data_IF_743246920867
#
_entry.id   IF_743246920867
#
_cell.length_a   1.000
_cell.length_b   1.000
_cell.length_c   1.000
_cell.angle_alpha   90.00
_cell.angle_beta   90.00
_cell.angle_gamma   90.00
#
_symmetry.space_group_name_H-M   'P 1'
#
loop_
_entity.id
_entity.type
_entity.pdbx_description
1 polymer ?
#
# COMPACT_ATOMS: atom_id res chain seq x y z
N UNK A 1 12.99 -7.88 30.55
CA UNK A 1 11.50 -7.99 30.38
C UNK A 1 10.88 -7.38 28.92
N UNK A 2 11.60 -6.64 28.25
CA UNK A 2 11.20 -6.43 26.63
C UNK A 2 11.68 -7.44 25.65
N UNK A 3 12.24 -8.22 25.86
CA UNK A 3 12.04 -9.19 24.34
C UNK A 3 10.60 -10.34 24.47
N UNK A 4 10.40 -10.61 25.51
CA UNK A 4 9.04 -11.83 26.02
C UNK A 4 7.94 -10.71 25.52
N UNK A 5 8.25 -9.22 25.67
CA UNK A 5 6.55 -8.42 25.78
C UNK A 5 6.67 -8.51 24.00
N UNK A 6 7.91 -8.15 23.48
CA UNK A 6 8.28 -8.41 21.96
C UNK A 6 7.66 -9.34 21.45
N UNK A 7 7.75 -10.68 21.48
CA UNK A 7 7.26 -11.88 21.24
C UNK A 7 5.95 -12.15 21.19
N UNK A 8 5.46 -11.49 22.66
CA UNK A 8 3.81 -11.68 22.69
C UNK A 8 3.53 -10.20 21.75
N UNK A 9 3.53 -9.59 21.66
CA UNK A 9 3.22 -8.50 20.69
C UNK A 9 3.04 -8.95 19.31
N UNK A 10 4.30 -9.64 18.79
CA UNK A 10 4.29 -10.13 17.72
C UNK A 10 3.32 -11.53 17.73
N UNK A 11 3.81 -12.33 18.19
CA UNK A 11 2.28 -13.42 18.48
C UNK A 11 0.86 -12.83 18.19
N UNK A 12 0.50 -11.96 18.79
CA UNK A 12 -1.07 -11.31 18.71
C UNK A 12 -1.18 -10.64 17.73
N UNK A 13 -0.12 -9.48 17.16
CA UNK A 13 -0.02 -9.04 15.50
C UNK A 13 -0.12 -10.41 14.37
N UNK A 14 0.70 -11.06 14.64
CA UNK A 14 0.54 -12.72 13.86
C UNK A 14 -1.18 -13.28 14.09
N UNK A 15 -1.49 -13.72 15.46
CA UNK A 15 -2.79 -14.11 15.53
C UNK A 15 -4.05 -12.89 15.04
N UNK A 16 -3.81 -11.57 15.15
CA UNK A 16 -4.58 -10.38 14.70
C UNK A 16 -4.96 -10.39 12.86
N UNK A 17 -3.40 -10.68 12.30
CA UNK A 17 -4.04 -10.71 10.91
C UNK A 17 -4.14 -11.90 10.11
N UNK A 18 -3.81 -13.02 10.45
CA UNK A 18 -4.79 -14.40 10.50
C UNK A 18 -6.28 -14.15 10.74
N UNK A 19 -6.63 -13.73 11.85
CA UNK A 19 -8.07 -13.30 12.02
C UNK A 19 -8.86 -12.55 11.46
N UNK A 20 -8.06 -11.61 10.71
CA UNK A 20 -8.53 -10.62 9.61
C UNK A 20 -8.54 -11.09 8.42
N UNK A 21 -7.18 -11.64 8.31
CA UNK A 21 -7.23 -12.35 6.62
C UNK A 21 -8.57 -13.47 6.32
N UNK A 22 -8.64 -14.11 7.58
CA UNK A 22 -9.71 -15.21 7.27
C UNK A 22 -10.91 -14.26 7.60
N UNK A 23 -11.18 -13.51 7.48
CA UNK A 23 -12.39 -12.77 7.95
C UNK A 23 -13.07 -11.74 6.74
N UNK A 24 -11.96 -11.16 5.96
CA UNK A 24 -12.60 -10.50 5.03
C UNK A 24 -12.33 -11.42 3.37
N UNK A 25 -11.73 -12.60 3.53
CA UNK A 25 -12.36 -13.26 2.63
C UNK A 25 -13.49 -13.40 1.97
N UNK A 26 -14.09 -12.94 0.65
CA UNK A 26 -15.46 -13.55 0.45
C UNK A 26 -15.15 -14.42 -0.84
N UNK A 27 -15.22 -15.78 -0.42
CA UNK A 27 -14.87 -16.90 -1.38
C UNK A 27 -16.23 -17.22 -2.13
N UNK A 28 -16.16 -16.44 -3.14
CA UNK A 28 -16.99 -16.89 -4.94
C UNK A 28 -16.44 -18.37 -4.96
N UNK A 29 -17.50 -19.15 -4.82
CA UNK A 29 -16.67 -20.68 -5.36
C UNK A 29 -17.22 -20.32 -7.02
N UNK A 30 -16.61 -19.96 -7.77
CA UNK A 30 -16.13 -20.26 -9.43
C UNK A 30 -15.02 -20.29 -10.07
N UNK A 31 -14.07 -21.46 -10.58
CA UNK A 31 -12.95 -21.49 -11.35
C UNK A 31 -11.93 -20.50 -10.50
N UNK A 32 -10.94 -20.23 -10.14
CA UNK A 32 -9.75 -19.57 -9.70
C UNK A 32 -9.12 -19.56 -11.28
N UNK A 33 -9.23 -18.97 -11.90
CA UNK A 33 -8.23 -17.71 -12.41
C UNK A 33 -8.19 -16.73 -11.39
N UNK A 34 -6.53 -16.71 -11.48
CA UNK A 34 -6.09 -15.47 -10.91
C UNK A 34 -6.89 -14.02 -11.12
N UNK A 35 -8.11 -13.81 -10.38
CA UNK A 35 -8.53 -12.63 -10.20
C UNK A 35 -7.08 -11.47 -9.98
N UNK A 36 -6.68 -10.70 -10.82
CA UNK A 36 -6.19 -9.53 -11.03
C UNK A 36 -6.83 -8.87 -11.66
N UNK A 37 -6.83 -7.70 -9.78
CA UNK A 37 -7.21 -6.39 -9.75
C UNK A 37 -6.83 -5.21 -10.82
N UNK A 38 -7.52 -4.88 -12.00
CA UNK A 38 -6.52 -4.13 -13.10
C UNK A 38 -6.44 -2.53 -12.69
N UNK A 39 -7.04 -2.05 -11.39
CA UNK A 39 -6.24 -0.82 -11.00
C UNK A 39 -5.33 -1.51 -10.26
N UNK A 40 -4.86 -2.43 -9.59
CA UNK A 40 -3.52 -2.92 -9.02
C UNK A 40 -2.07 -2.60 -10.00
N UNK A 41 -2.23 -3.34 -11.63
CA UNK A 41 -1.49 -3.26 -12.46
C UNK A 41 -1.20 -2.00 -13.14
N UNK A 42 -1.99 -1.46 -13.26
CA UNK A 42 -2.35 0.11 -13.75
C UNK A 42 -1.77 1.22 -12.58
N UNK A 43 -1.94 0.95 -11.42
CA UNK A 43 -1.36 1.92 -10.38
C UNK A 43 0.47 1.68 -10.57
N UNK A 44 0.33 0.46 -10.26
CA UNK A 44 2.28 0.17 -10.96
C UNK A 44 2.75 0.57 -11.97
N UNK A 45 1.98 0.82 -13.36
CA UNK A 45 2.29 1.15 -14.45
C UNK A 45 2.74 2.60 -14.32
N UNK A 46 1.03 3.55 -13.93
CA UNK A 46 1.48 4.33 -13.59
C UNK A 46 2.42 5.17 -13.07
N UNK A 47 2.79 4.66 -11.39
CA UNK A 47 3.71 5.10 -10.80
C UNK A 47 4.78 4.64 -11.66
N UNK A 48 5.25 4.01 -12.07
CA UNK A 48 6.66 3.50 -12.85
C UNK A 48 7.09 4.01 -14.23
N UNK A 49 5.87 4.41 -14.75
CA UNK A 49 5.96 5.68 -16.11
C UNK A 49 6.00 7.07 -16.10
N UNK A 50 5.46 7.16 -14.77
CA UNK A 50 5.01 8.91 -15.06
C UNK A 50 5.18 9.48 -13.93
N UNK A 51 4.83 8.77 -12.61
CA UNK A 51 4.94 9.66 -11.39
C UNK A 51 6.34 8.93 -10.64
N UNK A 52 7.47 8.64 -10.84
CA UNK A 52 8.78 7.86 -10.46
C UNK A 52 9.19 9.21 -9.37
N UNK A 53 9.12 10.53 -10.08
CA UNK A 53 9.83 11.60 -9.34
C UNK A 53 9.43 11.52 -7.96
N UNK A 54 7.88 11.78 -7.95
CA UNK A 54 6.82 12.00 -7.02
C UNK A 54 7.26 11.04 -5.92
N UNK A 55 7.07 9.34 -6.56
CA UNK A 55 7.66 8.17 -5.70
C UNK A 55 9.09 8.33 -4.65
N UNK A 56 9.81 9.17 -5.58
CA UNK A 56 11.45 9.12 -4.95
C UNK A 56 11.48 10.44 -3.64
N UNK A 57 10.55 11.44 -3.67
CA UNK A 57 10.00 12.36 -3.27
C UNK A 57 9.83 11.49 -1.85
N UNK A 58 8.51 10.62 -1.76
CA UNK A 58 8.23 9.90 -0.79
C UNK A 58 8.87 9.13 -0.01
N UNK A 59 9.80 9.21 -0.86
CA UNK A 59 10.90 7.73 -0.20
C UNK A 59 12.16 8.21 0.68
N UNK A 60 12.06 9.76 -0.09
CA UNK A 60 12.76 11.02 0.82
C UNK A 60 12.54 11.40 2.11
N UNK A 61 11.55 11.72 1.92
CA UNK A 61 10.28 11.55 3.32
C UNK A 61 10.29 10.85 4.30
N UNK A 62 10.12 9.15 4.04
CA UNK A 62 10.22 8.09 5.06
C UNK A 62 11.60 7.83 5.55
N UNK A 63 12.76 7.98 4.80
CA UNK A 63 14.23 7.94 5.09
C UNK A 63 14.28 9.20 6.05
N UNK A 64 13.97 10.44 6.19
CA UNK A 64 13.90 11.55 6.54
C UNK A 64 13.45 11.03 7.98
N UNK A 65 11.81 10.87 8.31
CA UNK A 65 11.03 10.63 8.90
C UNK A 65 12.01 9.41 9.90
N UNK A 66 12.48 8.26 9.13
CA UNK A 66 12.38 7.16 9.92
C UNK A 66 14.02 6.95 10.54
N UNK A 67 14.76 8.29 10.22
CA UNK A 67 15.93 8.55 10.90
C UNK A 67 16.07 9.49 11.82
N UNK A 68 15.09 9.88 12.54
CA UNK A 68 14.82 10.79 13.69
C UNK A 68 14.03 10.38 14.51
N UNK A 69 14.90 9.83 16.27
CA UNK A 69 14.03 8.90 16.79
C UNK A 69 12.75 9.68 17.30
N UNK A 70 12.66 11.02 17.04
CA UNK A 70 11.09 11.97 17.71
C UNK A 70 11.11 13.18 16.63
N UNK A 71 10.44 12.83 15.82
CA UNK A 71 9.66 14.01 14.93
C UNK A 71 8.16 13.98 14.73
N UNK A 72 8.22 15.32 14.73
CA UNK A 72 6.65 15.71 14.48
C UNK A 72 6.35 15.93 12.75
N UNK A 73 7.33 15.37 12.18
CA UNK A 73 7.22 15.56 10.70
C UNK A 73 6.48 14.21 9.96
N UNK A 74 5.60 14.75 9.51
CA UNK A 74 4.87 13.62 8.58
C UNK A 74 5.06 13.97 6.91
N UNK A 75 4.30 12.64 5.90
CA UNK A 75 5.27 12.29 4.74
C UNK A 75 3.90 12.70 3.79
N UNK A 76 2.70 13.03 4.86
CA UNK A 76 1.49 12.63 3.74
C UNK A 76 1.55 13.85 3.02
N UNK A 77 2.28 14.93 2.76
CA UNK A 77 2.09 16.41 1.49
C UNK A 77 2.79 15.12 0.32
N UNK A 78 3.61 14.30 0.72
CA UNK A 78 3.99 13.66 -0.65
C UNK A 78 3.15 12.29 -0.75
N UNK A 79 2.52 11.93 -0.31
CA UNK A 79 1.76 10.63 -0.69
C UNK A 79 0.57 11.27 -1.02
N UNK A 80 0.04 12.90 -0.64
CA UNK A 80 -1.10 13.11 -1.50
C UNK A 80 -0.48 13.57 -2.90
N UNK A 81 0.32 13.94 -3.31
CA UNK A 81 1.37 14.65 -4.68
C UNK A 81 1.25 13.44 -5.80
N UNK A 82 1.99 12.04 -4.80
CA UNK A 82 1.99 11.12 -5.22
C UNK A 82 0.69 10.19 -5.62
N UNK A 83 -0.57 10.45 -5.10
CA UNK A 83 -1.95 9.58 -5.64
C UNK A 83 -2.82 10.84 -6.26
N UNK A 84 -2.37 12.07 -6.75
CA UNK A 84 -2.66 12.85 -7.19
C UNK A 84 -1.94 12.55 -8.83
N UNK A 85 -1.13 12.50 -8.78
CA UNK A 85 -0.26 11.73 -10.16
C UNK A 85 -0.82 10.57 -10.85
N UNK A 86 -0.91 9.54 -9.66
CA UNK A 86 -0.99 7.88 -10.17
C UNK A 86 -2.68 8.18 -10.37
N UNK A 87 -3.93 8.43 -9.73
CA UNK A 87 -5.08 8.63 -9.98
C UNK A 87 -5.07 9.54 -10.96
N UNK A 88 -4.64 10.84 -11.78
CA UNK A 88 -4.47 11.47 -13.05
C UNK A 88 -4.20 10.33 -14.04
N UNK A 89 -3.55 9.22 -14.09
CA UNK A 89 -3.11 8.65 -14.98
C UNK A 89 -3.68 7.56 -15.34
N UNK A 90 -4.08 6.74 -14.08
CA UNK A 90 -5.23 5.66 -14.16
C UNK A 90 -6.30 5.60 -14.51
N UNK A 91 -6.86 7.05 -14.01
CA UNK A 91 -8.52 7.62 -14.82
C UNK A 91 -8.62 7.34 -16.29
N UNK A 92 -7.31 7.15 -17.17
CA UNK A 92 -7.90 7.07 -18.49
C UNK A 92 -8.10 6.22 -18.83
N UNK A 93 -7.61 4.98 -18.36
CA UNK A 93 -7.80 3.53 -18.50
C UNK A 93 -8.41 2.28 -17.85
N UNK A 94 -8.70 2.77 -16.27
CA UNK A 94 -9.17 1.84 -15.67
C UNK A 94 -10.89 1.36 -16.01
N UNK A 95 -11.47 2.71 -16.24
CA UNK A 95 -12.96 2.30 -16.47
C UNK A 95 -13.04 1.45 -17.75
N UNK A 96 -12.29 1.48 -18.68
CA UNK A 96 -12.54 0.39 -19.97
C UNK A 96 -12.24 -0.80 -19.39
N UNK A 97 -11.44 -1.20 -18.47
CA UNK A 97 -11.27 -2.53 -18.11
C UNK A 97 -12.40 -3.12 -16.85
N UNK A 98 -13.38 -2.34 -16.59
CA UNK A 98 -14.37 -2.41 -15.71
C UNK A 98 -15.53 -3.27 -16.12
N UNK A 99 -16.32 -3.83 -16.09
CA UNK A 99 -17.37 -4.78 -16.63
C UNK A 99 -18.78 -4.32 -15.79
#
# INVERSE_FOLDING_TARGET
MDLYLNSFITSLRKYTQNSLKSKFVVKAEEEEEELVDPQEVLREDCTKKHCMKLKEKLEQCNNRVNSKKQTSESCFEEVIDLFHCVDHCVAETLFSKLK
#
